data_IF_354226607986
#
_entry.id   IF_354226607986
#
_cell.length_a   1.000
_cell.length_b   1.000
_cell.length_c   1.000
_cell.angle_alpha   90.00
_cell.angle_beta   90.00
_cell.angle_gamma   90.00
#
_symmetry.space_group_name_H-M   'P 1'
#
loop_
_entity.id
_entity.type
_entity.pdbx_description
1 polymer ?
#
# COMPACT_ATOMS: atom_id res chain seq x y z
N UNK A 1 16.69 -2.68 -1.40
CA UNK A 1 15.45 -1.96 -2.26
C UNK A 1 14.78 -1.05 -1.11
N UNK A 2 14.77 0.60 -1.45
CA UNK A 2 13.87 1.09 -0.46
C UNK A 2 13.28 2.14 -1.19
N UNK A 3 12.28 2.08 -0.94
CA UNK A 3 11.07 3.18 -1.90
C UNK A 3 10.14 4.15 -0.89
N UNK A 4 9.41 4.70 -1.37
CA UNK A 4 8.74 5.50 -0.08
C UNK A 4 6.93 5.30 -0.83
N UNK A 5 5.94 4.74 -0.66
CA UNK A 5 4.69 5.37 -1.15
C UNK A 5 3.58 6.00 0.01
N UNK A 6 2.64 6.64 0.29
CA UNK A 6 1.51 6.70 1.11
C UNK A 6 0.75 5.78 0.87
N UNK A 7 0.50 6.01 2.29
CA UNK A 7 -0.42 4.91 2.87
C UNK A 7 -1.39 4.40 1.73
N UNK A 8 -2.03 5.56 1.24
CA UNK A 8 -3.32 5.26 0.16
C UNK A 8 -2.95 4.69 -0.83
N UNK A 9 -1.66 4.62 -1.21
CA UNK A 9 -1.27 3.93 -2.60
C UNK A 9 -0.90 2.59 -2.36
N UNK A 10 -0.42 1.84 -1.35
CA UNK A 10 -0.15 0.26 -1.08
C UNK A 10 -0.66 -0.32 -1.91
N UNK A 11 -2.39 -0.50 -1.70
CA UNK A 11 -3.20 -1.64 -1.85
C UNK A 11 -3.34 -1.69 -3.52
N UNK A 12 -3.04 -0.75 -4.29
CA UNK A 12 -3.35 -0.11 -5.53
C UNK A 12 -2.37 -1.23 -6.48
N UNK A 13 -1.26 -0.48 -5.96
CA UNK A 13 0.28 -0.67 -6.36
C UNK A 13 0.03 -2.11 -6.01
N UNK A 14 0.02 -2.95 -4.93
CA UNK A 14 0.05 -4.01 -5.04
C UNK A 14 -0.63 -4.71 -5.77
N UNK A 15 -2.02 -4.58 -6.32
CA UNK A 15 -3.12 -4.87 -7.25
C UNK A 15 -2.38 -5.37 -8.44
N UNK A 16 -1.97 -3.93 -9.03
CA UNK A 16 -0.99 -3.18 -10.33
C UNK A 16 0.02 -4.91 -10.40
N UNK A 17 0.71 -4.52 -9.48
CA UNK A 17 2.19 -5.63 -9.49
C UNK A 17 1.58 -7.05 -9.51
N UNK A 18 0.57 -7.28 -8.54
CA UNK A 18 0.29 -8.73 -8.95
C UNK A 18 -0.30 -9.12 -10.35
N UNK A 19 -1.06 -8.38 -10.96
CA UNK A 19 -1.32 -8.68 -12.02
C UNK A 19 0.07 -8.75 -13.28
N UNK A 20 0.89 -8.50 -13.29
CA UNK A 20 2.62 -8.81 -14.03
C UNK A 20 2.67 -10.27 -14.15
N UNK A 21 2.39 -10.69 -15.31
CA UNK A 21 2.94 -11.94 -15.58
C UNK A 21 4.52 -12.16 -16.61
N UNK A 22 5.30 -12.50 -15.87
CA UNK A 22 6.54 -12.88 -15.79
C UNK A 22 6.79 -14.17 -16.13
N UNK A 23 8.63 -14.32 -16.70
CA UNK A 23 9.29 -15.67 -16.40
C UNK A 23 10.82 -14.97 -16.23
N UNK A 24 11.32 -16.35 -16.03
CA UNK A 24 12.61 -16.28 -15.80
C UNK A 24 13.39 -15.52 -14.45
N UNK A 25 14.53 -14.40 -14.32
CA UNK A 25 15.19 -13.76 -13.58
C UNK A 25 13.97 -12.48 -13.33
N UNK A 26 12.67 -12.12 -14.22
CA UNK A 26 12.19 -10.69 -13.74
C UNK A 26 10.86 -11.69 -12.94
N UNK A 27 10.77 -12.57 -13.30
CA UNK A 27 9.52 -13.23 -12.07
C UNK A 27 10.16 -13.54 -10.71
N UNK A 28 11.66 -13.52 -10.03
CA UNK A 28 11.89 -13.55 -9.28
C UNK A 28 12.85 -11.79 -9.09
N UNK A 29 12.30 -11.14 -9.21
CA UNK A 29 12.44 -10.05 -9.11
C UNK A 29 11.49 -9.27 -8.53
N UNK A 30 10.01 -9.51 -9.44
CA UNK A 30 8.98 -8.89 -9.23
C UNK A 30 8.35 -10.02 -7.64
N UNK A 31 8.13 -10.93 -7.65
CA UNK A 31 8.39 -12.15 -6.60
C UNK A 31 8.71 -11.41 -5.36
N UNK A 32 10.01 -10.88 -5.69
CA UNK A 32 10.48 -10.22 -4.02
C UNK A 32 9.89 -8.74 -3.89
N UNK A 33 9.96 -8.21 -4.97
CA UNK A 33 9.04 -7.06 -4.80
C UNK A 33 7.50 -6.92 -4.04
N UNK A 34 6.79 -7.96 -4.80
CA UNK A 34 5.53 -8.15 -4.21
C UNK A 34 5.52 -8.54 -2.84
N UNK A 35 6.60 -9.49 -2.38
CA UNK A 35 6.57 -9.68 -0.95
C UNK A 35 6.84 -8.51 -0.07
N UNK A 36 7.52 -8.05 -0.13
CA UNK A 36 8.02 -6.27 0.32
C UNK A 36 6.71 -5.60 0.36
N UNK A 37 6.10 -5.18 -0.78
CA UNK A 37 5.02 -5.28 -0.51
C UNK A 37 3.36 -5.22 -0.03
N UNK A 38 3.37 -6.69 0.04
CA UNK A 38 2.54 -7.67 1.20
C UNK A 38 2.78 -7.37 2.49
N UNK A 39 4.18 -7.18 2.75
CA UNK A 39 4.63 -7.12 4.32
C UNK A 39 3.96 -5.42 4.77
N UNK A 40 4.54 -4.31 3.82
CA UNK A 40 4.05 -3.43 4.14
C UNK A 40 2.47 -2.65 4.18
N UNK A 41 1.97 -3.75 3.68
CA UNK A 41 0.44 -3.86 3.24
C UNK A 41 -0.20 -4.33 4.46
N UNK A 42 0.33 -5.26 5.29
CA UNK A 42 0.27 -5.82 6.55
C UNK A 42 0.51 -5.06 7.73
N UNK A 43 1.49 -4.58 7.35
CA UNK A 43 1.46 -3.81 8.33
C UNK A 43 0.99 -2.31 8.62
N UNK A 44 0.74 -1.98 7.24
CA UNK A 44 -0.07 -0.58 7.17
C UNK A 44 -1.30 -0.60 7.26
N UNK A 45 -2.47 -2.15 6.84
CA UNK A 45 -3.59 -2.59 7.81
C UNK A 45 -3.88 -2.39 9.19
N UNK A 46 -2.79 -3.48 9.77
CA UNK A 46 -2.33 -2.90 11.17
C UNK A 46 -2.94 -1.58 12.45
N UNK A 47 -1.51 -0.91 11.57
CA UNK A 47 -1.70 0.74 11.90
C UNK A 47 -3.38 1.04 11.84
N UNK A 48 -3.69 1.27 11.15
CA UNK A 48 -4.90 2.09 10.25
C UNK A 48 -6.41 1.22 11.13
N UNK A 49 -6.35 -0.31 11.97
CA UNK A 49 -6.51 -0.72 12.49
C UNK A 49 -6.88 -0.07 13.91
N UNK A 50 -5.76 -0.17 14.28
CA UNK A 50 -5.42 0.68 15.58
C UNK A 50 -5.83 1.56 15.98
N UNK A 51 -5.46 2.57 14.79
CA UNK A 51 -6.17 3.86 14.60
C UNK A 51 -7.80 3.93 14.71
N UNK A 52 -8.50 2.87 13.73
CA UNK A 52 -9.74 3.09 13.90
C UNK A 52 -10.49 2.58 15.12
N UNK A 53 -9.76 1.30 15.53
CA UNK A 53 -9.85 1.05 17.47
C UNK A 53 -10.05 2.35 18.04
N UNK A 54 -9.45 3.62 18.16
CA UNK A 54 -9.04 4.86 19.10
C UNK A 54 -10.49 5.78 18.98
N UNK A 55 -10.90 5.48 18.09
CA UNK A 55 -12.48 6.00 17.21
C UNK A 55 -13.02 5.86 17.54
N UNK A 56 -13.01 4.21 18.00
CA UNK A 56 -14.43 2.60 17.81
C UNK A 56 -15.70 3.82 18.89
N UNK A 57 -16.87 3.79 18.29
CA UNK A 57 -18.21 3.71 19.83
C UNK A 57 -18.03 2.07 20.76
N UNK A 58 -17.82 2.11 21.84
CA UNK A 58 -17.47 0.86 22.82
C UNK A 58 -18.60 0.65 23.34
N UNK A 59 -18.53 -0.35 24.06
CA UNK A 59 -19.63 -1.64 24.08
C UNK A 59 -19.58 -0.92 26.00
N UNK A 60 -20.32 -1.85 26.79
CA UNK A 60 -20.41 -1.94 28.51
C UNK A 60 -19.11 -2.31 28.89
N UNK A 61 -18.26 -3.12 28.09
CA UNK A 61 -17.34 -3.44 28.75
C UNK A 61 -16.03 -2.68 28.14
N UNK A 62 -16.36 -1.73 27.28
CA UNK A 62 -14.81 -0.88 27.00
C UNK A 62 -14.72 -1.35 25.53
N UNK A 63 -15.49 -2.63 24.91
CA UNK A 63 -14.89 -3.43 24.02
C UNK A 63 -15.59 -2.36 22.51
N UNK A 64 -14.74 -2.12 21.45
CA UNK A 64 -15.11 -1.84 19.94
C UNK A 64 -16.20 -2.43 19.67
N UNK A 65 -17.23 -2.01 19.23
CA UNK A 65 -18.64 -2.26 18.58
C UNK A 65 -18.12 -2.44 17.23
N UNK A 66 -18.58 -4.09 16.78
CA UNK A 66 -18.64 -4.07 15.15
C UNK A 66 -20.10 -4.12 14.66
N UNK A 67 -19.96 -3.91 13.30
CA UNK A 67 -21.15 -4.09 12.11
C UNK A 67 -20.76 -5.66 11.91
N UNK A 68 -22.20 -5.78 11.48
CA UNK A 68 -22.53 -7.59 10.58
C UNK A 68 -21.19 -8.23 9.66
N UNK A 69 -20.96 -7.16 9.46
CA UNK A 69 -19.77 -7.83 8.62
C UNK A 69 -17.99 -7.87 9.74
N UNK A 70 -18.11 -7.58 10.86
CA UNK A 70 -17.23 -7.30 11.50
C UNK A 70 -16.14 -6.26 11.32
N UNK A 71 -16.62 -5.04 11.00
CA UNK A 71 -16.00 -3.85 10.49
C UNK A 71 -16.27 -2.76 12.15
N UNK A 72 -15.08 -1.96 12.43
CA UNK A 72 -15.47 -1.34 13.75
C UNK A 72 -16.49 -0.01 13.42
N UNK A 73 -17.76 -0.35 14.42
CA UNK A 73 -18.02 0.90 14.21
C UNK A 73 -17.42 2.53 14.74
N UNK A 74 -17.80 3.72 14.02
CA UNK A 74 -17.08 4.91 14.44
C UNK A 74 -17.98 5.74 15.81
N UNK A 75 -16.99 5.79 16.94
CA UNK A 75 -18.16 7.08 17.33
C UNK A 75 -18.55 8.18 16.73
N UNK A 76 -20.01 8.57 16.88
CA UNK A 76 -20.31 9.48 15.63
C UNK A 76 -19.83 10.95 16.15
N UNK A 77 -19.94 11.41 18.14
CA UNK A 77 -19.45 12.55 18.07
C UNK A 77 -17.41 12.55 17.83
N UNK A 78 -17.00 11.43 17.53
CA UNK A 78 -15.46 11.41 17.20
C UNK A 78 -15.21 11.43 15.68
N UNK A 79 -16.61 11.38 14.96
CA UNK A 79 -16.08 11.08 13.53
C UNK A 79 -15.21 12.13 12.66
N UNK A 80 -15.26 13.44 12.95
CA UNK A 80 -14.86 14.54 12.58
C UNK A 80 -13.38 14.38 13.01
N UNK A 81 -13.21 14.29 13.86
CA UNK A 81 -11.71 14.04 14.42
C UNK A 81 -11.08 12.81 13.30
N UNK A 82 -11.75 11.28 13.49
CA UNK A 82 -11.16 10.38 13.08
C UNK A 82 -10.56 10.99 11.86
N UNK A 83 -11.87 11.32 10.73
CA UNK A 83 -11.70 11.86 9.21
C UNK A 83 -10.53 12.49 8.98
N UNK A 84 -9.87 13.45 10.04
CA UNK A 84 -8.44 14.30 9.92
C UNK A 84 -7.58 13.55 9.90
N UNK A 85 -7.53 12.84 11.64
CA UNK A 85 -6.35 11.88 11.31
C UNK A 85 -6.43 10.97 10.52
N UNK A 86 -7.31 10.14 10.25
CA UNK A 86 -7.16 8.99 8.82
C UNK A 86 -7.00 9.61 7.17
N UNK A 87 -7.12 10.70 7.32
CA UNK A 87 -6.44 11.75 6.37
C UNK A 87 -5.23 11.54 6.15
N UNK A 88 -4.77 12.24 7.24
CA UNK A 88 -3.23 12.16 7.76
C UNK A 88 -2.45 11.04 7.84
N UNK A 89 -3.05 10.16 7.86
CA UNK A 89 -2.78 8.85 7.99
C UNK A 89 -2.07 8.33 6.49
N UNK A 90 -3.16 8.54 5.38
CA UNK A 90 -3.06 8.18 4.04
C UNK A 90 -2.01 8.78 3.29
N UNK A 91 -1.91 10.07 3.74
CA UNK A 91 -0.56 10.81 3.14
C UNK A 91 0.31 10.44 3.94
N UNK A 92 0.68 9.65 4.81
CA UNK A 92 1.60 8.86 5.28
C UNK A 92 2.53 8.20 4.68
N UNK A 93 4.02 8.18 4.58
CA UNK A 93 4.63 7.41 3.72
C UNK A 93 5.27 6.34 4.32
N UNK A 94 4.85 5.06 4.02
CA UNK A 94 5.20 3.80 4.29
C UNK A 94 7.18 3.48 3.55
N UNK A 95 7.36 3.23 4.51
CA UNK A 95 8.38 2.47 3.64
C UNK A 95 8.72 1.29 3.24
N UNK A 96 9.22 0.88 1.51
CA UNK A 96 9.16 -0.75 1.22
C UNK A 96 10.50 -0.86 0.89
N UNK A 97 11.21 -1.39 2.29
CA UNK A 97 12.77 -1.69 2.33
C UNK A 97 12.66 -3.27 2.26
N UNK A 98 13.86 -3.64 2.03
CA UNK A 98 14.33 -5.12 2.88
C UNK A 98 15.30 -5.10 1.69
N UNK A 99 15.96 -6.63 2.21
CA UNK A 99 17.33 -6.84 1.67
C UNK A 99 17.06 -7.74 0.66
N UNK A 100 17.90 -7.33 -0.58
CA UNK A 100 17.33 -7.89 -1.71
C UNK A 100 18.83 -8.29 -2.53
N UNK A 101 19.19 -7.97 -3.74
CA UNK A 101 20.07 -7.73 -4.48
C UNK A 101 20.38 -6.46 -5.57
N UNK A 102 21.71 -6.11 -5.76
CA UNK A 102 21.71 -5.20 -6.45
C UNK A 102 21.01 -4.73 -7.67
N UNK A 103 20.75 -3.52 -7.57
CA UNK A 103 19.64 -2.82 -9.22
C UNK A 103 17.95 -3.37 -9.34
N UNK A 104 18.06 -4.21 -8.29
CA UNK A 104 16.47 -4.77 -8.10
C UNK A 104 15.50 -3.90 -8.34
N UNK A 105 15.68 -2.44 -8.16
CA UNK A 105 14.98 -1.27 -8.36
C UNK A 105 14.86 -1.19 -10.13
N UNK A 106 15.59 -1.25 -10.57
CA UNK A 106 15.94 -0.88 -11.94
C UNK A 106 15.27 -1.87 -12.59
N UNK A 107 15.47 -3.40 -12.11
CA UNK A 107 15.07 -4.61 -12.61
C UNK A 107 12.94 -4.43 -12.48
N UNK A 108 12.76 -4.01 -11.42
CA UNK A 108 10.97 -3.71 -11.11
C UNK A 108 10.72 -2.46 -11.67
N UNK A 109 11.34 -1.68 -11.61
CA UNK A 109 10.61 -0.09 -12.55
C UNK A 109 10.65 -0.68 -14.28
N UNK A 110 11.69 -1.06 -14.67
CA UNK A 110 11.74 -1.68 -16.10
C UNK A 110 10.70 -2.59 -16.90
N UNK A 111 10.55 -3.74 -16.10
CA UNK A 111 9.23 -4.64 -15.75
C UNK A 111 7.63 -3.98 -15.74
N UNK A 112 7.89 -3.16 -15.32
CA UNK A 112 6.66 -2.72 -14.73
C UNK A 112 6.15 -1.25 -16.00
N UNK A 113 7.49 -0.81 -16.60
CA UNK A 113 7.49 0.17 -17.43
C UNK A 113 7.12 -0.63 -18.83
N UNK A 114 7.72 -2.17 -19.27
CA UNK A 114 7.72 -3.04 -20.09
C UNK A 114 6.08 -3.62 -20.01
N UNK A 115 5.52 -3.54 -18.82
CA UNK A 115 4.06 -4.25 -19.09
C UNK A 115 3.72 -2.85 -19.29
N UNK A 116 3.50 -1.72 -19.07
CA UNK A 116 1.80 -0.68 -19.37
C UNK A 116 2.84 -0.16 -20.73
N UNK A 117 4.04 -0.18 -21.11
CA UNK A 117 4.10 -0.41 -23.42
C UNK A 117 3.03 -1.50 -23.73
N UNK A 118 3.18 -2.72 -22.83
CA UNK A 118 2.44 -3.91 -23.83
C UNK A 118 0.71 -3.75 -23.31
N UNK A 119 0.65 -3.15 -22.62
CA UNK A 119 -1.12 -3.74 -21.77
C UNK A 119 -1.20 -1.90 -21.76
N UNK A 120 -2.65 -2.07 -22.01
CA UNK A 120 -3.61 -0.80 -21.59
C UNK A 120 -3.95 -0.53 -20.18
N UNK A 121 -3.18 0.22 -19.82
CA UNK A 121 -3.99 0.36 -18.07
C UNK A 121 -4.89 1.54 -18.08
N UNK A 122 -5.51 1.47 -17.03
CA UNK A 122 -6.91 2.37 -16.59
C UNK A 122 -7.17 2.72 -15.47
N UNK A 123 -8.21 4.01 -14.97
CA UNK A 123 -8.65 3.49 -13.90
C UNK A 123 -7.50 3.97 -12.26
N UNK A 124 -8.09 3.36 -11.86
CA UNK A 124 -6.79 3.15 -10.37
C UNK A 124 -5.22 2.74 -10.43
N UNK A 125 -5.48 1.92 -11.64
CA UNK A 125 -3.93 1.58 -12.09
C UNK A 125 -3.06 1.99 -12.91
N UNK A 126 -3.52 3.59 -13.45
CA UNK A 126 -2.59 4.41 -13.61
C UNK A 126 -2.29 5.70 -12.49
N UNK A 127 -3.28 5.84 -11.67
CA UNK A 127 -2.56 6.71 -10.16
C UNK A 127 -1.45 5.63 -9.90
N UNK A 128 -2.09 4.44 -9.77
CA UNK A 128 -0.99 3.09 -8.83
C UNK A 128 0.81 3.13 -9.84
N UNK A 129 0.51 3.42 -10.98
CA UNK A 129 1.83 3.60 -11.91
C UNK A 129 2.54 4.50 -11.52
N UNK A 130 1.72 5.89 -11.75
CA UNK A 130 2.23 6.98 -11.07
C UNK A 130 2.87 7.14 -9.69
N UNK A 131 2.42 6.84 -8.99
CA UNK A 131 3.09 6.41 -7.49
C UNK A 131 4.46 5.64 -7.62
N UNK A 132 4.45 4.44 -8.08
CA UNK A 132 5.41 3.88 -8.14
C UNK A 132 6.70 5.02 -8.61
N UNK A 133 6.41 5.11 -9.99
CA UNK A 133 7.49 5.82 -11.22
C UNK A 133 7.58 7.13 -10.50
N UNK A 134 7.13 7.99 -9.41
CA UNK A 134 7.57 9.08 -8.80
C UNK A 134 8.45 8.23 -7.52
N UNK A 135 7.66 7.24 -7.04
CA UNK A 135 8.59 6.35 -5.45
C UNK A 135 10.07 6.02 -5.93
N UNK A 136 10.56 5.21 -7.94
CA UNK A 136 11.27 4.87 -8.10
C UNK A 136 12.38 5.92 -8.16
N UNK A 137 12.09 7.55 -8.78
CA UNK A 137 12.90 8.54 -9.26
C UNK A 137 13.61 9.42 -7.88
N UNK A 138 12.54 9.21 -6.57
CA UNK A 138 12.94 9.73 -5.62
C UNK A 138 13.93 8.51 -5.04
N UNK A 139 13.81 7.36 -5.38
CA UNK A 139 14.56 6.43 -4.70
C UNK A 139 16.08 6.76 -4.71
N UNK A 140 16.08 6.84 -6.46
CA UNK A 140 17.56 7.19 -6.96
C UNK A 140 18.37 8.19 -6.17
N UNK A 141 17.72 8.92 -5.16
CA UNK A 141 18.88 10.26 -5.00
C UNK A 141 19.22 10.30 -3.47
#
# INVERSE_FOLDING_TARGET
>A
MKITLENANIANVYRLVEQIKVKGRDALALAKFIKLLKQTLKSAGEDEQALVAQYALKDENGESKTDSNGNIQLNPDLAREYNKVHGEWLEQKAEIEGGTYVNHIDDVQRIISDYVDENEIGGPDLDAYLALYEAFEKGEK
#
